data_IF_988787742222
#
_entry.id   IF_988787742222
#
_cell.length_a   1.000
_cell.length_b   1.000
_cell.length_c   1.000
_cell.angle_alpha   90.00
_cell.angle_beta   90.00
_cell.angle_gamma   90.00
#
_symmetry.space_group_name_H-M   'P 1'
#
loop_
_entity.id
_entity.type
_entity.pdbx_description
1 polymer ?
#
# COMPACT_ATOMS: atom_id res chain seq x y z
N UNK A 1 0.42 -22.66 -11.15
CA UNK A 1 0.11 -21.95 -9.92
C UNK A 1 -1.17 -22.23 -9.86
N UNK A 2 -1.77 -23.48 -8.86
CA UNK A 2 -2.91 -23.70 -8.79
C UNK A 2 -4.00 -21.86 -8.52
N UNK A 3 -5.64 -22.13 -8.96
CA UNK A 3 -6.36 -20.49 -8.66
C UNK A 3 -6.34 -20.71 -6.98
N UNK A 4 -6.56 -19.67 -6.48
CA UNK A 4 -6.90 -19.35 -4.92
C UNK A 4 -8.15 -19.58 -4.32
N UNK A 5 -8.44 -20.61 -3.59
CA UNK A 5 -9.41 -20.54 -3.43
C UNK A 5 -10.32 -19.41 -2.56
N UNK A 6 -11.59 -18.95 -3.27
CA UNK A 6 -12.19 -17.77 -2.77
C UNK A 6 -12.46 -17.80 -1.44
N UNK A 7 -13.12 -19.26 -1.23
CA UNK A 7 -13.80 -19.20 0.29
C UNK A 7 -12.86 -19.06 1.44
N UNK A 8 -11.63 -19.93 1.33
CA UNK A 8 -10.09 -19.80 2.38
C UNK A 8 -9.68 -18.34 2.45
N UNK A 9 -10.04 -17.55 1.52
CA UNK A 9 -9.70 -16.12 1.43
C UNK A 9 -10.72 -15.37 1.71
N UNK A 10 -11.76 -15.40 1.60
CA UNK A 10 -12.66 -14.71 2.63
C UNK A 10 -12.60 -15.17 3.39
N UNK A 11 -12.96 -16.80 4.35
CA UNK A 11 -12.53 -16.74 5.60
C UNK A 11 -11.39 -16.32 6.55
N UNK A 12 -10.23 -16.06 5.74
CA UNK A 12 -8.99 -15.46 6.10
C UNK A 12 -9.29 -13.91 6.98
N UNK A 13 -9.99 -13.35 5.38
CA UNK A 13 -10.31 -12.02 5.93
C UNK A 13 -11.21 -11.37 6.62
N UNK A 14 -12.33 -12.32 7.08
CA UNK A 14 -13.56 -12.09 8.18
C UNK A 14 -12.96 -12.40 9.30
N UNK A 15 -12.04 -13.56 9.69
CA UNK A 15 -11.60 -13.89 10.96
C UNK A 15 -10.21 -13.21 11.07
N UNK A 16 -9.54 -12.24 10.24
CA UNK A 16 -8.48 -11.08 10.82
C UNK A 16 -8.98 -10.34 11.90
N UNK A 17 -7.70 -10.47 12.60
CA UNK A 17 -7.80 -9.52 14.34
C UNK A 17 -6.47 -8.97 14.51
N UNK A 18 -6.21 -7.77 14.92
CA UNK A 18 -5.36 -7.22 15.17
C UNK A 18 -5.69 -7.07 17.12
N UNK A 19 -4.96 -7.97 17.70
CA UNK A 19 -4.80 -8.52 19.37
C UNK A 19 -4.34 -7.51 20.11
N UNK A 20 -3.52 -6.66 19.73
CA UNK A 20 -2.53 -5.39 20.44
C UNK A 20 -2.30 -4.28 19.36
N UNK A 21 -2.44 -2.81 19.71
CA UNK A 21 -1.71 -1.64 19.33
C UNK A 21 -0.03 -1.91 19.59
N UNK A 22 0.09 -2.10 20.77
CA UNK A 22 1.46 -2.38 20.53
C UNK A 22 2.33 -2.79 20.03
N UNK A 23 2.24 -4.23 20.46
CA UNK A 23 2.74 -5.15 19.56
C UNK A 23 1.62 -6.11 18.32
N UNK A 24 1.35 -5.24 17.75
CA UNK A 24 0.05 -5.85 17.15
C UNK A 24 0.43 -7.61 16.14
N UNK A 25 -0.13 -8.48 17.18
CA UNK A 25 -0.25 -9.81 16.64
C UNK A 25 -1.39 -10.05 15.78
N UNK A 26 -0.74 -9.82 14.54
CA UNK A 26 -2.05 -10.14 13.63
C UNK A 26 -2.20 -11.62 12.84
N UNK A 27 -3.17 -11.66 13.47
CA UNK A 27 -3.83 -13.38 12.83
C UNK A 27 -4.73 -13.53 12.32
N UNK A 28 -5.24 -15.21 11.73
CA UNK A 28 -6.67 -15.26 11.34
C UNK A 28 -6.63 -16.50 11.41
N UNK A 29 -8.02 -16.94 11.88
CA UNK A 29 -7.98 -18.45 11.99
C UNK A 29 -8.80 -18.69 10.96
N UNK A 30 -8.50 -20.04 10.39
CA UNK A 30 -8.78 -20.35 8.70
C UNK A 30 -8.87 -21.68 8.83
N UNK A 31 -9.55 -22.71 8.87
CA UNK A 31 -9.95 -24.00 8.59
C UNK A 31 -9.04 -25.04 10.14
N UNK A 32 -9.26 -24.22 10.93
CA UNK A 32 -8.56 -24.94 11.77
C UNK A 32 -7.37 -24.39 12.38
N UNK A 33 -6.81 -23.57 11.68
CA UNK A 33 -5.52 -22.94 11.16
C UNK A 33 -4.96 -21.76 11.42
N UNK A 34 -4.42 -21.23 12.82
CA UNK A 34 -3.89 -19.22 13.14
C UNK A 34 -2.85 -19.42 12.31
N UNK A 35 -3.57 -18.34 11.29
CA UNK A 35 -2.13 -17.58 10.38
C UNK A 35 -1.47 -16.18 10.96
N UNK A 36 -0.57 -15.94 11.13
CA UNK A 36 0.28 -14.96 10.99
C UNK A 36 0.24 -13.91 10.16
N UNK A 37 0.04 -12.49 9.93
CA UNK A 37 0.16 -11.58 9.04
C UNK A 37 0.84 -10.52 9.07
N UNK A 38 1.42 -10.04 9.95
CA UNK A 38 2.39 -9.32 10.82
C UNK A 38 3.27 -9.65 9.88
N UNK A 39 4.20 -8.09 9.65
CA UNK A 39 4.99 -7.62 8.60
C UNK A 39 6.16 -8.55 8.79
N UNK A 40 6.94 -9.24 9.61
CA UNK A 40 8.17 -10.09 10.56
C UNK A 40 7.89 -11.83 9.56
N UNK A 41 6.32 -12.23 10.19
CA UNK A 41 5.60 -13.28 9.17
C UNK A 41 5.95 -13.29 7.62
N UNK A 42 5.16 -11.85 7.14
CA UNK A 42 5.58 -12.16 5.81
C UNK A 42 6.69 -11.94 4.79
N UNK A 43 7.85 -10.99 5.96
CA UNK A 43 9.13 -11.44 5.34
C UNK A 43 9.73 -12.86 5.25
N UNK A 44 9.51 -13.02 6.56
CA UNK A 44 10.23 -14.68 6.23
C UNK A 44 9.61 -15.37 5.47
N UNK A 45 8.31 -15.19 4.90
CA UNK A 45 7.40 -16.55 3.74
C UNK A 45 7.75 -15.64 2.37
N UNK A 46 7.99 -14.49 2.47
CA UNK A 46 8.45 -14.55 1.10
C UNK A 46 9.78 -14.03 0.67
N UNK A 47 11.04 -14.20 1.65
CA UNK A 47 12.17 -14.66 1.87
C UNK A 47 13.06 -13.07 1.34
N UNK A 48 12.50 -11.80 2.21
CA UNK A 48 12.65 -10.41 1.54
C UNK A 48 12.95 -9.69 2.56
N UNK A 49 13.57 -10.38 3.84
CA UNK A 49 14.06 -9.64 4.97
C UNK A 49 14.74 -8.46 4.54
N UNK A 50 14.54 -7.47 4.92
CA UNK A 50 15.67 -6.09 4.44
C UNK A 50 16.77 -6.45 4.89
N UNK A 51 17.59 -6.84 3.96
CA UNK A 51 19.47 -6.45 4.30
C UNK A 51 19.72 -5.87 5.24
N UNK A 52 20.28 -6.16 6.51
CA UNK A 52 20.72 -5.44 7.76
C UNK A 52 20.92 -4.32 7.76
N UNK A 53 21.65 -3.48 6.77
CA UNK A 53 21.44 -1.91 6.54
C UNK A 53 20.37 -1.43 6.51
N UNK A 54 18.93 -1.79 5.50
CA UNK A 54 17.74 -1.06 5.41
C UNK A 54 16.92 -1.40 6.35
N UNK A 55 17.05 -0.94 7.67
CA UNK A 55 16.09 -0.79 8.95
C UNK A 55 15.49 0.65 9.01
N UNK A 56 16.12 1.00 7.94
CA UNK A 56 15.20 2.09 7.77
C UNK A 56 14.32 2.51 6.22
N UNK A 57 13.16 2.45 6.63
CA UNK A 57 12.38 2.56 5.70
C UNK A 57 11.94 4.08 5.17
N UNK A 58 12.89 4.54 4.09
CA UNK A 58 12.74 5.63 3.26
C UNK A 58 11.18 6.36 3.26
N UNK A 59 10.40 5.89 2.49
CA UNK A 59 9.32 6.07 2.28
C UNK A 59 8.44 6.42 3.55
N UNK A 60 8.29 5.45 4.88
CA UNK A 60 7.75 5.72 5.94
C UNK A 60 8.00 7.06 6.78
N UNK A 61 8.97 6.91 6.44
CA UNK A 61 9.92 8.56 7.02
C UNK A 61 9.83 9.70 6.25
N UNK A 62 9.68 9.41 5.03
CA UNK A 62 9.24 10.47 4.38
C UNK A 62 7.86 10.83 4.17
N UNK A 63 7.06 9.90 4.00
CA UNK A 63 5.22 10.41 4.83
C UNK A 63 5.10 10.96 5.68
N UNK A 64 5.93 10.93 7.42
CA UNK A 64 5.65 10.93 8.70
C UNK A 64 6.83 12.96 8.06
N UNK A 65 7.81 13.23 7.59
CA UNK A 65 8.40 14.14 8.13
C UNK A 65 8.48 15.33 6.77
N UNK A 66 8.84 14.40 5.93
CA UNK A 66 9.25 15.40 4.36
C UNK A 66 8.64 15.44 3.30
N UNK A 67 6.57 14.59 3.47
CA UNK A 67 6.08 14.69 2.39
C UNK A 67 5.41 16.26 1.82
N UNK A 68 5.87 16.17 0.17
CA UNK A 68 5.60 17.18 -0.08
C UNK A 68 4.60 16.67 -1.52
N UNK A 69 3.36 17.09 -1.60
CA UNK A 69 2.44 16.91 -2.85
C UNK A 69 2.56 17.71 -3.69
N UNK A 70 3.37 19.27 -4.10
CA UNK A 70 4.03 19.56 -5.11
C UNK A 70 4.85 18.71 -5.90
N UNK A 71 5.47 18.64 -5.09
CA UNK A 71 6.18 17.41 -5.37
C UNK A 71 6.08 15.91 -6.40
N UNK A 72 5.18 15.46 -5.38
CA UNK A 72 4.64 14.17 -5.85
C UNK A 72 3.41 15.10 -7.03
N UNK A 73 2.80 16.35 -7.32
CA UNK A 73 2.01 16.47 -8.84
C UNK A 73 3.33 16.60 -9.67
N UNK A 74 4.27 17.03 -10.04
CA UNK A 74 5.51 17.46 -11.13
C UNK A 74 6.37 16.02 -11.06
N UNK A 75 5.85 15.19 -10.36
CA UNK A 75 6.52 13.76 -10.72
C UNK A 75 6.09 12.60 -11.14
N UNK A 76 4.18 12.62 -11.13
CA UNK A 76 3.28 11.48 -11.40
C UNK A 76 2.48 12.17 -12.23
N UNK A 77 1.97 13.34 -12.41
CA UNK A 77 0.63 14.26 -13.52
C UNK A 77 1.58 14.91 -14.14
N UNK A 78 0.61 14.70 -15.72
CA UNK A 78 0.45 15.68 -16.50
C UNK A 78 0.75 17.29 -16.30
N UNK A 79 1.81 17.97 -16.99
CA UNK A 79 2.03 19.35 -16.90
C UNK A 79 0.61 19.88 -16.65
N UNK A 80 0.48 21.07 -15.24
CA UNK A 80 -0.60 21.66 -14.95
C UNK A 80 -1.76 20.68 -14.63
N UNK A 81 -1.85 19.55 -14.30
CA UNK A 81 -2.20 18.76 -13.39
C UNK A 81 -2.13 18.24 -11.75
N UNK A 82 -3.33 18.03 -11.20
CA UNK A 82 -3.09 18.62 -9.24
C UNK A 82 -3.71 17.53 -9.20
N UNK A 83 -3.53 17.23 -7.79
CA UNK A 83 -4.89 16.70 -6.63
C UNK A 83 -5.55 17.79 -6.80
N UNK A 84 -6.84 16.88 -6.78
CA UNK A 84 -8.49 17.16 -6.28
C UNK A 84 -8.43 17.12 -5.28
N UNK A 85 -9.58 18.16 -4.43
CA UNK A 85 -9.45 18.93 -3.34
C UNK A 85 -11.17 18.55 -3.22
N UNK A 86 -11.58 18.24 -1.82
CA UNK A 86 -12.94 18.08 -1.15
C UNK A 86 -13.13 19.35 -1.11
N UNK A 87 -14.61 19.64 -0.81
CA UNK A 87 -15.59 20.47 -0.55
C UNK A 87 -14.86 21.55 0.79
N UNK A 88 -14.03 20.78 1.73
CA UNK A 88 -13.82 20.98 2.85
C UNK A 88 -12.11 21.53 2.65
N UNK A 89 -11.58 21.89 1.17
CA UNK A 89 -10.03 22.30 1.19
C UNK A 89 -9.35 20.69 1.32
N UNK A 90 -9.87 20.16 1.94
CA UNK A 90 -8.70 18.75 1.74
C UNK A 90 -8.36 18.39 0.37
N UNK A 91 -6.96 17.26 0.49
CA UNK A 91 -6.68 17.01 -0.41
C UNK A 91 -7.33 15.54 -0.39
N UNK A 92 -8.10 15.03 -1.95
CA UNK A 92 -8.67 13.76 -2.55
C UNK A 92 -8.24 12.64 -3.34
N UNK A 93 -7.64 13.12 -4.48
CA UNK A 93 -7.22 12.26 -5.36
C UNK A 93 -6.71 12.96 -6.52
N UNK A 94 -5.83 11.75 -7.20
CA UNK A 94 -5.67 12.33 -8.70
C UNK A 94 -6.56 11.97 -9.68
N UNK A 95 -7.18 12.50 -10.91
CA UNK A 95 -7.81 11.45 -11.46
C UNK A 95 -6.61 10.89 -12.42
N UNK A 96 -6.78 9.58 -12.77
CA UNK A 96 -6.11 8.41 -13.49
C UNK A 96 -5.64 9.26 -14.84
N UNK A 97 -6.55 9.50 -15.28
CA UNK A 97 -6.20 10.63 -16.79
C UNK A 97 -5.26 11.64 -16.67
N UNK A 98 -4.51 12.19 -15.95
CA UNK A 98 -4.28 12.88 -15.43
C UNK A 98 -2.40 12.58 -15.02
N UNK A 99 -2.48 11.45 -15.28
CA UNK A 99 -1.12 10.70 -14.57
C UNK A 99 -0.15 10.84 -15.81
N UNK A 100 1.02 10.97 -16.17
CA UNK A 100 2.20 10.44 -16.90
C UNK A 100 1.79 9.17 -17.26
N UNK A 101 2.56 8.39 -18.39
CA UNK A 101 2.26 7.26 -19.26
C UNK A 101 3.23 6.24 -17.76
N UNK A 102 4.29 6.74 -17.53
CA UNK A 102 5.03 5.89 -16.61
C UNK A 102 4.34 5.47 -15.20
N UNK A 103 3.47 6.70 -14.59
CA UNK A 103 3.03 6.96 -13.23
C UNK A 103 1.35 6.01 -13.55
N UNK A 104 0.70 5.69 -14.98
CA UNK A 104 -0.17 4.89 -15.02
C UNK A 104 0.21 3.26 -15.26
N UNK A 105 1.54 2.99 -15.43
CA UNK A 105 1.68 1.45 -15.05
C UNK A 105 2.37 1.34 -13.74
N UNK A 106 2.56 1.66 -13.14
CA UNK A 106 2.58 1.83 -11.90
C UNK A 106 1.75 1.95 -10.88
N UNK A 107 0.70 2.81 -11.20
CA UNK A 107 -0.48 2.58 -10.64
C UNK A 107 -1.45 1.42 -11.20
N UNK A 108 -1.61 1.16 -11.76
CA UNK A 108 -1.97 -0.26 -12.08
C UNK A 108 -1.27 -1.97 -11.57
N UNK A 109 0.07 -1.42 -11.75
CA UNK A 109 0.26 -2.45 -10.68
C UNK A 109 0.34 -2.11 -9.16
N UNK A 110 0.50 -1.23 -8.53
CA UNK A 110 0.11 -0.99 -7.20
C UNK A 110 -1.63 -1.37 -6.96
N UNK A 111 -2.58 -1.31 -7.99
CA UNK A 111 -3.93 -1.74 -7.85
C UNK A 111 -4.14 -3.05 -7.72
N UNK A 112 -3.64 -4.01 -8.51
CA UNK A 112 -3.25 -5.20 -8.72
C UNK A 112 -2.42 -6.07 -7.46
N UNK A 113 -1.75 -5.36 -7.05
CA UNK A 113 -0.55 -5.86 -6.00
C UNK A 113 -1.32 -5.45 -4.94
N UNK A 114 -0.44 -3.98 -4.38
CA UNK A 114 0.47 -3.72 -3.66
C UNK A 114 -0.72 -3.07 -2.78
N UNK A 115 -1.69 -2.20 -3.15
CA UNK A 115 -2.94 -1.57 -2.72
C UNK A 115 -4.30 -1.93 -3.48
N UNK A 116 -4.64 -3.25 -3.22
CA UNK A 116 -5.90 -3.43 -4.64
C UNK A 116 -7.01 -2.46 -4.05
N UNK A 117 -7.47 -2.30 -5.67
CA UNK A 117 -8.74 -1.53 -5.70
C UNK A 117 -9.90 -1.54 -6.95
N UNK A 118 -11.20 -1.44 -6.24
CA UNK A 118 -12.00 -1.81 -7.04
C UNK A 118 -12.62 -0.63 -8.59
N UNK A 119 -11.71 -0.06 -8.18
CA UNK A 119 -12.56 1.65 -8.17
C UNK A 119 -10.87 2.48 -9.22
N UNK A 120 -10.96 1.92 -10.58
CA UNK A 120 -9.12 2.63 -11.06
C UNK A 120 -8.92 4.01 -11.59
N UNK A 121 -10.62 4.70 -11.85
CA UNK A 121 -10.14 5.79 -12.52
C UNK A 121 -9.30 6.93 -11.57
N UNK A 122 -9.84 6.78 -10.16
CA UNK A 122 -9.33 7.56 -9.19
C UNK A 122 -7.90 7.65 -8.52
N UNK A 123 -6.58 7.95 -8.02
CA UNK A 123 -5.37 7.72 -7.24
C UNK A 123 -6.05 8.82 -5.83
N UNK A 124 -6.28 7.89 -5.29
CA UNK A 124 -6.64 8.32 -3.72
C UNK A 124 -5.17 8.43 -3.06
N UNK A 125 -5.25 9.86 -2.34
CA UNK A 125 -3.95 9.93 -1.55
C UNK A 125 -2.88 9.21 -1.12
N UNK A 126 -3.38 8.35 -0.36
CA UNK A 126 -2.21 7.26 -0.24
C UNK A 126 -1.33 6.54 -0.95
N UNK A 127 -2.57 6.42 -1.86
CA UNK A 127 -1.42 5.44 -3.25
C UNK A 127 -1.07 6.38 -4.23
N UNK A 128 -1.19 7.64 -4.27
CA UNK A 128 -0.10 8.80 -4.93
C UNK A 128 0.95 8.73 -4.32
N UNK A 129 0.76 8.56 -3.27
CA UNK A 129 1.89 8.78 -2.31
C UNK A 129 3.47 7.49 -2.64
N UNK A 130 2.45 6.10 -2.08
CA UNK A 130 3.35 5.12 -2.52
C UNK A 130 3.71 5.28 -4.30
N UNK A 131 3.07 5.85 -5.38
CA UNK A 131 2.98 6.03 -6.46
C UNK A 131 4.49 6.81 -6.76
N UNK A 132 4.37 8.00 -6.20
CA UNK A 132 5.63 9.22 -5.88
C UNK A 132 6.55 8.14 -5.65
N UNK A 133 6.94 7.58 -4.21
CA UNK A 133 7.81 6.91 -3.62
C UNK A 133 8.47 5.91 -4.63
N UNK A 134 7.57 4.82 -5.77
CA UNK A 134 8.34 3.96 -6.23
C UNK A 134 8.75 5.06 -7.53
N UNK A 135 8.44 6.05 -8.13
CA UNK A 135 8.66 6.60 -9.55
C UNK A 135 10.29 7.09 -8.87
N UNK A 136 10.48 7.74 -7.62
CA UNK A 136 11.14 8.56 -6.78
C UNK A 136 12.32 7.55 -6.30
N UNK A 137 12.13 6.68 -6.64
CA UNK A 137 13.30 4.99 -5.93
C UNK A 137 13.12 5.27 -4.76
N UNK A 138 12.45 5.24 -3.87
CA UNK A 138 12.46 5.62 -2.41
C UNK A 138 12.51 4.05 -1.74
N UNK A 139 13.42 3.47 -0.79
CA UNK A 139 13.10 2.04 -0.03
C UNK A 139 11.97 1.95 0.60
N UNK A 140 11.41 0.98 -0.18
CA UNK A 140 9.25 1.13 0.67
C UNK A 140 9.88 -0.37 1.08
N UNK A 141 9.38 -0.73 2.34
CA UNK A 141 9.04 -1.25 2.77
C UNK A 141 7.62 -2.65 2.84
N UNK A 142 7.88 -3.23 1.62
CA UNK A 142 6.53 -3.59 1.03
C UNK A 142 5.85 -4.74 1.79
N UNK A 143 6.03 -5.35 2.98
CA UNK A 143 5.88 -6.33 3.46
C UNK A 143 4.98 -6.03 5.13
N UNK A 144 5.76 -4.55 5.53
CA UNK A 144 5.20 -3.62 6.35
C UNK A 144 3.59 -3.10 5.65
N UNK A 145 3.83 -2.72 4.57
CA UNK A 145 3.23 -1.95 3.18
C UNK A 145 1.60 -3.22 3.39
N UNK A 146 1.82 -4.17 2.82
CA UNK A 146 1.19 -5.36 2.73
C UNK A 146 0.13 -5.93 3.93
N UNK A 147 1.15 -6.03 5.34
CA UNK A 147 0.70 -6.30 6.94
C UNK A 147 -0.56 -5.39 6.88
N UNK A 148 0.11 -3.59 6.77
CA UNK A 148 -0.96 -2.53 7.12
C UNK A 148 -2.00 -2.67 6.45
N UNK A 149 -1.70 -3.02 4.85
CA UNK A 149 -3.51 -2.86 3.96
C UNK A 149 -4.21 -4.51 4.41
N UNK A 150 -3.47 -5.89 4.86
CA UNK A 150 -4.64 -6.81 5.72
C UNK A 150 -5.16 -6.26 6.94
N UNK A 151 -4.46 -5.26 7.52
CA UNK A 151 -5.30 -4.78 8.82
C UNK A 151 -5.97 -3.80 8.92
N UNK A 152 -6.17 -3.16 7.88
CA UNK A 152 -7.04 -2.49 6.82
C UNK A 152 -8.66 -2.62 6.30
N UNK A 153 -8.30 -3.95 5.58
CA UNK A 153 -9.59 -4.68 5.61
C UNK A 153 -10.01 -5.82 6.39
N UNK A 154 -9.73 -5.91 7.68
CA UNK A 154 -10.02 -6.81 8.82
C UNK A 154 -10.91 -5.62 9.37
#
# INVERSE_FOLDING_TARGET
MAPANIFVLQEFYCNAQVLSNEFPKCTSYVRGITIRFDAATINTFLGTHLTKGLRYCEYSDWIFRNKDYGMVERTICKLGKNFQYTSRGKISHILREDLILMAKIWVAFIHATLAPCCHTSNVLESRALLLYAIMDKKAINVEALIAEKIKNCA
#
